data_IF_053808954146
#
_entry.id   IF_053808954146
#
_cell.length_a   1.000
_cell.length_b   1.000
_cell.length_c   1.000
_cell.angle_alpha   90.00
_cell.angle_beta   90.00
_cell.angle_gamma   90.00
#
_symmetry.space_group_name_H-M   'P 1'
#
loop_
_entity.id
_entity.type
_entity.pdbx_description
1 polymer ?
#
# COMPACT_ATOMS: atom_id res chain seq x y z
N UNK A 1 20.17 -22.37 8.17
CA UNK A 1 20.08 -21.08 8.99
C UNK A 1 18.44 -21.13 8.89
N UNK A 2 17.78 -21.85 9.85
CA UNK A 2 16.27 -21.20 9.98
C UNK A 2 16.15 -20.69 10.67
N UNK A 3 15.00 -19.56 10.31
CA UNK A 3 14.84 -18.19 11.10
C UNK A 3 13.19 -18.97 12.05
N UNK A 4 13.39 -18.97 13.49
CA UNK A 4 12.30 -19.29 14.08
C UNK A 4 11.17 -18.32 13.91
N UNK A 5 10.38 -18.45 13.35
CA UNK A 5 8.80 -17.29 13.10
C UNK A 5 8.41 -17.41 14.91
N UNK A 6 8.72 -16.42 15.91
CA UNK A 6 7.65 -16.34 17.18
C UNK A 6 7.16 -16.02 17.20
N UNK A 7 5.91 -17.03 17.62
CA UNK A 7 4.10 -16.82 17.47
C UNK A 7 3.63 -15.48 18.32
N UNK A 8 4.69 -14.88 18.48
CA UNK A 8 4.22 -13.11 19.05
C UNK A 8 4.83 -12.24 18.27
N UNK A 9 5.69 -12.31 17.03
CA UNK A 9 5.80 -11.48 16.76
C UNK A 9 4.67 -10.14 16.04
N UNK A 10 4.01 -8.79 16.12
CA UNK A 10 3.47 -8.02 15.83
C UNK A 10 3.64 -7.46 14.49
N UNK A 11 3.41 -7.41 13.35
CA UNK A 11 3.50 -6.78 11.91
C UNK A 11 2.87 -5.70 12.41
N UNK A 12 3.02 -4.45 12.02
CA UNK A 12 2.56 -3.21 11.90
C UNK A 12 2.69 -2.78 10.28
N UNK A 13 1.60 -3.60 9.92
CA UNK A 13 0.94 -3.08 8.03
C UNK A 13 0.27 -2.42 8.08
N UNK A 14 0.40 -1.19 9.10
CA UNK A 14 -0.18 0.06 8.68
C UNK A 14 0.53 1.11 7.98
N UNK A 15 -0.07 1.93 6.61
CA UNK A 15 1.01 2.84 6.37
C UNK A 15 -0.16 4.00 5.91
N UNK A 16 0.52 5.25 5.72
CA UNK A 16 -0.47 6.60 5.51
C UNK A 16 -0.88 6.92 4.54
N UNK A 17 -2.24 6.27 4.03
CA UNK A 17 -2.73 6.33 2.97
C UNK A 17 -3.00 8.03 2.22
N UNK A 18 -3.37 8.68 3.12
CA UNK A 18 -3.80 9.74 2.15
C UNK A 18 -4.33 11.06 3.21
N UNK A 19 -3.81 12.47 3.39
CA UNK A 19 -3.64 13.33 3.82
C UNK A 19 -4.97 14.00 3.38
N UNK A 20 -5.51 15.02 4.52
CA UNK A 20 -6.78 15.34 4.50
C UNK A 20 -6.70 16.62 5.43
N UNK A 21 -7.42 17.57 4.34
CA UNK A 21 -7.22 18.90 4.57
C UNK A 21 -8.40 20.13 5.33
N UNK A 22 -9.44 19.22 5.11
CA UNK A 22 -10.97 19.80 5.45
C UNK A 22 -11.59 18.73 6.32
N UNK A 23 -12.31 19.09 7.30
CA UNK A 23 -13.22 18.75 8.68
C UNK A 23 -14.28 18.02 7.76
N UNK A 24 -14.85 18.66 6.16
CA UNK A 24 -16.16 17.72 5.45
C UNK A 24 -15.14 16.47 5.29
N UNK A 25 -14.26 16.35 4.19
CA UNK A 25 -13.69 15.49 3.35
C UNK A 25 -13.08 14.34 4.89
N UNK A 26 -12.67 14.66 5.54
CA UNK A 26 -12.28 14.12 6.43
C UNK A 26 -13.32 12.88 6.93
N UNK A 27 -14.89 13.73 7.19
CA UNK A 27 -16.13 13.46 7.70
C UNK A 27 -16.27 11.99 6.63
N UNK A 28 -16.43 12.85 5.06
CA UNK A 28 -16.92 12.07 4.13
C UNK A 28 -15.81 10.50 3.96
N UNK A 29 -14.83 10.82 4.17
CA UNK A 29 -13.34 9.81 4.04
C UNK A 29 -13.73 8.30 5.38
N UNK A 30 -14.41 9.17 6.54
CA UNK A 30 -14.93 8.05 7.88
C UNK A 30 -15.75 7.41 7.60
N UNK A 31 -17.13 8.14 6.75
CA UNK A 31 -18.43 7.79 6.81
C UNK A 31 -18.13 6.18 5.46
N UNK A 32 -17.32 6.80 4.55
CA UNK A 32 -17.03 5.42 3.71
C UNK A 32 -16.14 4.24 3.79
N UNK A 33 -15.09 4.60 4.84
CA UNK A 33 -14.33 3.47 5.40
C UNK A 33 -15.34 2.65 6.35
N UNK A 34 -15.87 3.06 7.09
CA UNK A 34 -16.88 2.73 8.31
C UNK A 34 -17.69 1.71 7.46
N UNK A 35 -18.19 2.15 6.68
CA UNK A 35 -19.33 1.59 5.92
C UNK A 35 -18.61 0.23 5.12
N UNK A 36 -17.71 0.19 4.20
CA UNK A 36 -16.74 -0.79 4.44
C UNK A 36 -16.38 -1.51 4.67
N UNK A 37 -15.99 -1.60 6.17
CA UNK A 37 -15.13 -2.12 7.02
C UNK A 37 -13.76 -2.13 7.00
N UNK A 38 -13.22 -1.24 6.59
CA UNK A 38 -11.87 -0.51 6.25
C UNK A 38 -11.24 -0.23 7.28
N UNK A 39 -10.07 -1.03 8.39
CA UNK A 39 -9.78 -0.56 9.61
C UNK A 39 -9.12 0.86 8.97
N UNK A 40 -8.88 1.81 10.15
CA UNK A 40 -7.71 2.90 9.89
C UNK A 40 -7.47 3.40 11.05
N UNK A 41 -6.44 4.01 10.82
CA UNK A 41 -5.75 5.28 11.87
C UNK A 41 -5.43 6.21 11.64
N UNK A 42 -5.82 8.01 12.51
CA UNK A 42 -5.88 8.87 12.31
C UNK A 42 -5.08 9.73 12.99
N UNK A 43 -3.77 9.69 11.97
CA UNK A 43 -2.49 10.75 12.55
C UNK A 43 -2.91 12.35 12.45
N UNK A 44 -2.81 13.45 13.22
CA UNK A 44 -3.11 14.41 13.78
C UNK A 44 -2.04 14.93 13.27
N UNK A 45 -2.06 16.17 12.46
CA UNK A 45 -0.89 16.76 12.42
C UNK A 45 -0.68 18.05 13.50
N UNK A 46 0.03 18.49 13.92
CA UNK A 46 0.19 19.69 14.73
C UNK A 46 0.07 20.90 14.42
N UNK A 47 -0.69 22.00 14.34
CA UNK A 47 -0.78 22.70 14.37
C UNK A 47 0.07 23.63 14.80
N UNK A 48 1.36 24.11 13.63
CA UNK A 48 2.46 24.85 14.19
C UNK A 48 2.10 25.92 15.20
N UNK A 49 2.43 26.46 16.23
CA UNK A 49 1.99 27.97 16.89
C UNK A 49 1.58 29.09 16.03
N UNK A 50 2.03 29.52 15.15
CA UNK A 50 1.96 30.52 14.14
C UNK A 50 0.83 29.57 13.37
N UNK A 51 0.55 28.60 12.66
CA UNK A 51 -0.67 28.57 12.30
C UNK A 51 -2.14 28.79 12.64
N UNK A 52 -1.83 27.96 14.35
CA UNK A 52 -3.01 28.45 15.29
C UNK A 52 -3.29 29.72 15.06
N UNK A 53 -2.37 30.42 15.16
CA UNK A 53 -2.88 32.21 15.79
C UNK A 53 -3.49 32.77 14.08
N UNK A 54 -2.80 32.57 12.92
CA UNK A 54 -3.53 32.78 11.59
C UNK A 54 -5.10 32.41 11.28
N UNK A 55 -5.62 31.09 11.94
CA UNK A 55 -6.37 30.44 11.52
C UNK A 55 -7.40 30.59 12.41
N UNK A 56 -8.66 31.80 11.85
CA UNK A 56 -9.44 32.11 12.79
C UNK A 56 -10.67 31.38 12.33
N UNK A 57 -10.98 30.76 11.28
CA UNK A 57 -12.02 30.25 10.77
C UNK A 57 -12.37 28.78 11.10
N UNK A 58 -11.06 28.10 11.88
CA UNK A 58 -11.39 26.72 12.42
C UNK A 58 -11.49 26.17 11.81
N UNK A 59 -11.83 26.31 9.89
CA UNK A 59 -12.46 25.04 9.14
C UNK A 59 -11.25 24.02 8.61
N UNK A 60 -9.91 24.48 8.60
CA UNK A 60 -8.87 24.19 8.49
C UNK A 60 -8.07 23.27 9.07
N UNK A 61 -7.98 21.69 8.87
CA UNK A 61 -7.67 20.44 9.50
C UNK A 61 -6.46 20.38 8.61
N UNK A 62 -5.35 18.99 9.47
CA UNK A 62 -4.70 18.41 8.35
C UNK A 62 -4.40 17.12 9.24
N UNK A 63 -4.84 15.82 8.97
CA UNK A 63 -4.84 14.74 9.30
C UNK A 63 -4.07 13.88 8.18
N UNK A 64 -3.72 12.58 8.96
CA UNK A 64 -2.85 11.63 7.93
C UNK A 64 -3.52 10.85 8.24
N UNK A 65 -4.74 9.83 6.99
CA UNK A 65 -5.12 7.97 7.72
C UNK A 65 -4.26 7.28 6.82
N UNK A 66 -3.87 6.30 8.37
CA UNK A 66 -3.30 5.03 8.03
C UNK A 66 -4.33 4.10 7.94
N UNK A 67 -3.97 3.27 6.69
CA UNK A 67 -4.73 2.05 6.76
C UNK A 67 -3.70 0.85 6.58
N UNK A 68 -4.44 -0.49 6.46
CA UNK A 68 -3.83 -1.66 6.20
C UNK A 68 -3.52 -2.09 5.25
N UNK A 69 -2.08 -2.43 4.64
CA UNK A 69 -1.35 -2.36 3.41
C UNK A 69 -2.56 -3.24 2.61
N UNK A 70 -2.86 -4.55 2.80
CA UNK A 70 -3.81 -5.56 1.87
C UNK A 70 -5.29 -4.23 1.52
N UNK A 71 -5.43 -3.51 2.19
CA UNK A 71 -6.91 -2.64 1.56
C UNK A 71 -6.41 -1.56 0.98
N UNK A 72 -5.06 -1.03 0.56
CA UNK A 72 -5.06 0.18 -0.30
C UNK A 72 -5.84 0.36 -1.59
N UNK A 73 -5.88 -0.72 -2.15
CA UNK A 73 -6.62 -0.56 -3.80
C UNK A 73 -8.74 -0.35 -3.37
N UNK A 74 -8.76 -0.92 -3.05
CA UNK A 74 -10.17 -0.99 -1.86
C UNK A 74 -10.58 0.96 -1.99
N UNK A 75 -9.79 1.09 -0.23
CA UNK A 75 -9.78 2.31 0.12
C UNK A 75 -9.48 3.39 -1.23
N UNK A 76 -8.58 3.01 -2.10
CA UNK A 76 -8.26 3.74 -3.63
C UNK A 76 -9.59 4.45 -4.59
N UNK A 77 -10.04 3.15 -4.35
CA UNK A 77 -11.57 2.92 -5.05
C UNK A 77 -12.35 3.53 -4.41
N UNK A 78 -13.02 3.84 -3.01
CA UNK A 78 -13.51 4.57 -2.60
C UNK A 78 -13.40 5.78 -1.68
N UNK A 79 -12.21 6.32 -2.02
CA UNK A 79 -11.63 7.69 -1.99
C UNK A 79 -11.68 8.40 -3.15
N UNK A 80 -11.89 7.79 -4.63
CA UNK A 80 -12.09 8.46 -5.44
C UNK A 80 -13.18 9.51 -5.18
N UNK A 81 -13.04 10.47 -5.87
CA UNK A 81 -14.39 11.34 -5.90
C UNK A 81 -14.59 12.22 -4.76
N UNK A 82 -13.61 12.00 -3.40
CA UNK A 82 -13.59 13.19 -2.15
C UNK A 82 -12.80 14.43 -2.96
N UNK A 83 -13.03 15.24 -2.49
CA UNK A 83 -12.44 16.65 -3.18
C UNK A 83 -11.39 16.87 -1.79
N UNK A 84 -10.29 17.64 -1.67
CA UNK A 84 -9.37 17.89 -0.51
C UNK A 84 -8.90 16.96 0.10
N UNK A 85 -8.18 15.83 -0.54
CA UNK A 85 -7.45 14.76 -0.49
C UNK A 85 -6.27 14.94 -1.38
N UNK A 86 -5.06 14.22 -0.09
CA UNK A 86 -3.75 13.94 -1.14
C UNK A 86 -3.62 12.74 -0.88
N UNK A 87 -3.44 11.75 -2.05
CA UNK A 87 -2.94 10.25 -1.94
C UNK A 87 -1.36 10.56 -1.71
N UNK A 88 -1.11 9.56 -0.96
CA UNK A 88 0.91 9.07 -0.31
C UNK A 88 0.84 8.08 -1.39
N UNK A 89 1.59 7.92 -2.37
CA UNK A 89 2.27 7.51 -2.85
C UNK A 89 3.78 6.51 -2.54
N UNK A 90 2.84 5.09 -2.39
CA UNK A 90 4.81 4.38 -2.15
C UNK A 90 4.78 3.36 -3.34
N UNK A 91 6.25 4.27 -3.43
CA UNK A 91 6.96 3.25 -4.70
C UNK A 91 6.30 2.09 -5.39
N UNK A 92 5.75 0.88 -4.39
CA UNK A 92 5.75 -0.39 -4.82
C UNK A 92 5.02 -0.50 -5.89
N UNK A 93 4.23 0.00 -6.71
CA UNK A 93 3.56 0.10 -8.25
C UNK A 93 4.61 -0.28 -9.17
N UNK A 94 5.94 0.53 -9.01
CA UNK A 94 6.67 0.92 -10.08
C UNK A 94 7.97 -0.35 -9.62
N UNK A 95 7.99 -0.93 -8.20
CA UNK A 95 9.01 -1.95 -8.34
C UNK A 95 8.60 -3.51 -8.97
N UNK A 96 7.28 -3.57 -8.76
CA UNK A 96 6.27 -4.64 -9.86
C UNK A 96 6.53 -4.59 -11.61
N UNK A 97 6.40 -3.37 -11.76
CA UNK A 97 6.53 -2.60 -13.42
C UNK A 97 7.66 -2.75 -14.22
N UNK A 98 8.80 -2.39 -13.17
CA UNK A 98 10.30 -2.62 -13.22
C UNK A 98 10.86 -4.11 -14.14
N UNK A 99 10.30 -5.05 -13.00
CA UNK A 99 10.62 -6.17 -12.58
C UNK A 99 10.33 -7.49 -14.69
N UNK A 100 8.53 -6.63 -14.35
CA UNK A 100 8.10 -6.85 -15.93
C UNK A 100 8.55 -6.70 -17.56
N UNK A 101 9.02 -5.22 -17.12
CA UNK A 101 10.09 -4.86 -18.05
C UNK A 101 11.39 -5.67 -18.06
N UNK A 102 12.01 -5.88 -17.27
CA UNK A 102 13.33 -6.63 -17.44
C UNK A 102 13.05 -8.20 -18.19
N UNK A 103 11.88 -8.57 -17.75
CA UNK A 103 11.96 -10.02 -18.38
C UNK A 103 11.31 -10.25 -19.73
N UNK A 104 10.77 -8.88 -20.26
CA UNK A 104 10.06 -8.81 -21.47
C UNK A 104 10.98 -8.32 -22.42
N UNK A 105 12.54 -8.02 -22.00
CA UNK A 105 13.71 -7.48 -23.14
C UNK A 105 14.69 -8.72 -22.58
N UNK A 106 14.88 -9.57 -22.04
CA UNK A 106 15.72 -10.52 -22.30
C UNK A 106 14.91 -11.15 -23.15
N UNK A 107 13.66 -11.42 -23.52
CA UNK A 107 12.61 -12.53 -24.55
C UNK A 107 12.87 -11.88 -25.60
N UNK A 108 13.34 -10.42 -25.88
CA UNK A 108 13.14 -10.08 -27.33
C UNK A 108 15.00 -10.04 -27.39
N UNK A 109 15.63 -10.16 -27.24
CA UNK A 109 17.13 -10.49 -27.72
C UNK A 109 17.16 -12.31 -27.55
N UNK A 110 16.60 -13.04 -28.43
CA UNK A 110 17.43 -14.15 -28.41
C UNK A 110 18.17 -13.67 -29.60
N UNK A 111 19.56 -13.77 -28.95
CA UNK A 111 21.07 -14.36 -29.86
C UNK A 111 21.01 -15.52 -30.04
N UNK A 112 20.02 -16.32 -30.66
CA UNK A 112 20.73 -17.61 -31.22
C UNK A 112 20.88 -18.72 -30.38
N UNK A 113 20.87 -18.58 -28.81
CA UNK A 113 21.18 -19.58 -27.88
C UNK A 113 20.20 -20.38 -28.04
N UNK A 114 20.17 -21.87 -27.90
CA UNK A 114 19.03 -22.55 -27.86
C UNK A 114 19.16 -22.46 -26.12
N UNK A 115 17.91 -22.16 -25.99
CA UNK A 115 17.85 -22.56 -24.22
C UNK A 115 18.24 -24.10 -23.71
N UNK A 116 19.31 -24.90 -22.75
CA UNK A 116 19.46 -26.24 -22.44
C UNK A 116 18.14 -26.54 -22.14
N UNK A 117 17.69 -27.75 -22.68
CA UNK A 117 16.73 -28.37 -22.00
C UNK A 117 16.80 -28.65 -20.38
N UNK A 118 15.95 -27.91 -19.24
CA UNK A 118 15.64 -28.91 -18.14
C UNK A 118 15.27 -29.83 -17.90
N UNK A 119 16.25 -31.42 -18.24
CA UNK A 119 15.77 -32.08 -17.39
C UNK A 119 15.70 -32.37 -15.73
N UNK A 120 14.28 -32.19 -16.08
CA UNK A 120 13.69 -32.64 -14.62
C UNK A 120 13.61 -34.14 -14.24
N UNK A 121 15.01 -34.82 -13.83
CA UNK A 121 14.49 -36.25 -13.01
C UNK A 121 13.32 -35.84 -12.10
N UNK A 122 11.85 -36.40 -13.16
CA UNK A 122 11.28 -36.84 -11.89
C UNK A 122 11.60 -37.84 -11.20
N UNK A 123 12.29 -37.70 -9.72
CA UNK A 123 12.47 -38.79 -9.18
C UNK A 123 11.25 -39.18 -8.05
N UNK A 124 10.69 -39.72 -9.29
CA UNK A 124 9.19 -40.72 -8.66
C UNK A 124 9.53 -41.84 -8.05
N UNK A 125 9.82 -41.65 -6.53
CA UNK A 125 10.59 -42.43 -5.46
C UNK A 125 10.60 -41.66 -4.40
N UNK A 126 9.39 -41.68 -3.64
CA UNK A 126 8.96 -41.56 -2.19
C UNK A 126 7.86 -41.76 -2.00
N UNK A 127 6.67 -42.39 -2.04
CA UNK A 127 5.64 -42.81 -2.09
C UNK A 127 5.77 -44.65 -1.56
N UNK A 128 6.13 -44.92 -0.60
CA UNK A 128 5.56 -46.25 0.18
C UNK A 128 7.04 -46.60 1.14
N UNK A 129 6.52 -45.99 2.32
CA UNK A 129 6.08 -46.69 3.41
C UNK A 129 5.51 -45.98 4.88
#
# INVERSE_FOLDING_TARGET
MSSIIQNNQVFNNEIPFCRVYSIESKKQLEERFLAHRISYFIEWQDKSFLQRLFDRSGSKIVCTFKINKGEIARAKALAQGIEGIKFKDYGEEKNTERIRKRSDSVVKESDGLEMPELKFETSQDDYEE
#
